data_IF_859950711991
#
_entry.id   IF_859950711991
#
_cell.length_a   1.000
_cell.length_b   1.000
_cell.length_c   1.000
_cell.angle_alpha   90.00
_cell.angle_beta   90.00
_cell.angle_gamma   90.00
#
_symmetry.space_group_name_H-M   'P 1'
#
loop_
_entity.id
_entity.type
_entity.pdbx_description
1 polymer ?
#
# COMPACT_ATOMS: atom_id res chain seq x y z
N UNK A 1 5.97 -16.24 -47.47
CA UNK A 1 4.68 -16.77 -48.02
C UNK A 1 4.89 -15.58 -49.55
N UNK A 2 4.39 -15.16 -50.05
CA UNK A 2 4.40 -14.81 -51.57
C UNK A 2 4.59 -13.58 -51.23
N UNK A 3 5.92 -12.80 -52.03
CA UNK A 3 6.02 -11.85 -52.91
C UNK A 3 5.09 -11.13 -53.15
N UNK A 4 4.67 -9.66 -52.86
CA UNK A 4 3.52 -8.89 -53.52
C UNK A 4 4.16 -7.56 -53.58
N UNK A 5 3.38 -7.04 -55.02
CA UNK A 5 3.56 -5.65 -55.20
C UNK A 5 3.35 -4.79 -54.45
N UNK A 6 4.29 -3.46 -54.23
CA UNK A 6 3.76 -2.02 -53.76
C UNK A 6 2.37 -1.90 -54.10
N UNK A 7 1.67 -1.69 -55.28
CA UNK A 7 0.68 -1.73 -56.02
C UNK A 7 -0.34 -2.07 -55.49
N UNK A 8 -0.17 -3.71 -54.92
CA UNK A 8 -0.93 -4.64 -54.61
C UNK A 8 -1.53 -4.73 -53.30
N UNK A 9 -0.62 -4.19 -52.52
CA UNK A 9 -0.16 -4.00 -50.86
C UNK A 9 -0.77 -2.71 -50.84
N UNK A 10 -0.87 -1.89 -51.40
CA UNK A 10 -1.65 -0.79 -51.53
C UNK A 10 -2.67 -0.65 -51.10
N UNK A 11 -3.67 -1.10 -52.37
CA UNK A 11 -4.44 -1.60 -53.03
C UNK A 11 -5.61 -2.68 -51.72
N UNK A 12 -4.46 -3.41 -51.09
CA UNK A 12 -5.14 -4.38 -49.85
C UNK A 12 -5.51 -2.93 -48.41
N UNK A 13 -4.49 -2.53 -48.03
CA UNK A 13 -4.52 -2.30 -46.93
C UNK A 13 -5.20 -0.37 -46.70
N UNK A 14 -6.11 0.11 -48.50
CA UNK A 14 -6.66 0.90 -49.03
C UNK A 14 -6.09 2.37 -48.43
N UNK A 15 -4.32 2.30 -48.95
CA UNK A 15 -4.02 3.46 -48.57
C UNK A 15 -3.29 4.09 -50.26
N UNK A 16 -2.76 5.29 -50.49
CA UNK A 16 -2.33 6.06 -51.66
C UNK A 16 -1.18 5.26 -51.96
N UNK A 17 -0.79 4.74 -53.24
CA UNK A 17 0.45 4.10 -53.27
C UNK A 17 2.00 5.33 -53.06
N UNK A 18 1.46 6.83 -53.37
CA UNK A 18 2.60 8.09 -52.83
C UNK A 18 2.61 7.62 -51.31
N UNK A 19 1.46 7.59 -50.68
CA UNK A 19 1.73 7.66 -49.10
C UNK A 19 2.49 6.13 -48.54
N UNK A 20 2.03 5.23 -49.52
CA UNK A 20 2.55 3.88 -48.90
C UNK A 20 4.10 3.86 -48.99
N UNK A 21 5.02 4.61 -50.28
CA UNK A 21 6.19 4.96 -50.83
C UNK A 21 6.92 5.44 -49.41
N UNK A 22 6.21 6.90 -49.28
CA UNK A 22 6.63 7.86 -48.38
C UNK A 22 6.83 7.07 -47.12
N UNK A 23 6.12 6.05 -46.34
CA UNK A 23 6.03 5.42 -45.25
C UNK A 23 7.41 4.07 -45.56
N UNK A 24 7.45 3.62 -46.65
CA UNK A 24 8.51 2.63 -46.83
C UNK A 24 10.12 3.07 -46.65
N UNK A 25 9.78 4.38 -47.24
CA UNK A 25 11.53 5.38 -47.51
C UNK A 25 11.87 6.20 -45.63
N UNK A 26 10.35 6.38 -45.13
CA UNK A 26 10.60 6.86 -43.66
C UNK A 26 10.84 5.39 -42.54
N UNK A 27 10.54 4.34 -42.90
CA UNK A 27 10.70 2.71 -42.29
C UNK A 27 12.17 3.07 -42.43
N UNK A 28 13.50 3.59 -42.86
CA UNK A 28 14.34 3.24 -43.55
C UNK A 28 14.56 1.51 -44.39
N UNK A 29 13.81 1.76 -45.62
CA UNK A 29 13.88 0.61 -46.05
C UNK A 29 14.40 1.65 -47.71
N UNK A 30 14.91 0.62 -48.64
CA UNK A 30 15.35 1.28 -50.11
C UNK A 30 14.13 1.96 -50.83
N UNK A 31 14.62 2.79 -51.69
CA UNK A 31 13.52 3.60 -52.62
C UNK A 31 13.13 2.22 -52.82
N UNK A 32 11.99 2.09 -52.90
CA UNK A 32 11.35 0.99 -54.13
C UNK A 32 10.51 1.95 -55.01
N UNK A 33 9.83 1.62 -56.28
CA UNK A 33 9.16 1.88 -56.60
C UNK A 33 7.61 0.96 -57.15
N UNK A 34 6.79 1.53 -57.91
CA UNK A 34 5.41 0.90 -57.54
C UNK A 34 5.56 0.13 -57.91
N UNK A 35 6.28 -0.67 -58.82
CA UNK A 35 6.43 -2.13 -59.38
C UNK A 35 7.23 -3.32 -58.68
N UNK A 36 7.86 -2.59 -57.59
CA UNK A 36 8.67 -3.64 -56.76
C UNK A 36 7.89 -4.30 -56.17
N UNK A 37 8.73 -5.53 -55.85
CA UNK A 37 7.91 -6.69 -54.61
C UNK A 37 8.51 -6.30 -52.75
N UNK A 38 7.59 -6.27 -52.55
CA UNK A 38 7.74 -6.11 -51.00
C UNK A 38 8.05 -7.67 -50.02
N UNK A 39 8.76 -7.79 -49.67
CA UNK A 39 9.31 -8.89 -48.84
C UNK A 39 8.32 -9.20 -47.44
N UNK A 40 8.52 -10.02 -46.79
CA UNK A 40 7.60 -10.54 -45.32
C UNK A 40 8.30 -9.73 -44.67
N UNK A 41 9.72 -9.48 -44.57
CA UNK A 41 10.67 -8.82 -43.40
C UNK A 41 10.30 -7.31 -43.57
N UNK A 42 10.46 -6.73 -45.01
CA UNK A 42 9.86 -5.28 -44.87
C UNK A 42 8.46 -4.56 -44.07
N UNK A 43 7.66 -5.76 -44.75
CA UNK A 43 6.41 -5.51 -44.37
C UNK A 43 6.54 -5.56 -42.53
N UNK A 44 7.33 -6.53 -41.72
CA UNK A 44 7.20 -6.66 -40.45
C UNK A 44 8.25 -5.05 -39.90
N UNK A 45 9.16 -4.33 -40.51
CA UNK A 45 9.73 -3.26 -40.78
C UNK A 45 9.09 -2.21 -40.61
N UNK A 46 8.37 -2.26 -41.70
CA UNK A 46 7.15 -1.12 -41.81
C UNK A 46 6.18 -1.12 -40.50
N UNK A 47 5.77 -2.24 -40.38
CA UNK A 47 4.55 -2.52 -38.88
C UNK A 47 5.43 -2.12 -38.11
N UNK A 48 6.54 -2.28 -37.61
CA UNK A 48 7.22 -1.62 -36.54
C UNK A 48 7.64 -0.34 -36.01
N UNK A 49 8.02 0.35 -37.30
CA UNK A 49 7.73 2.00 -37.77
C UNK A 49 6.56 2.46 -37.74
N UNK A 50 5.31 1.80 -38.01
CA UNK A 50 3.89 2.47 -37.81
C UNK A 50 3.70 2.25 -36.66
N UNK A 51 3.69 1.25 -35.53
CA UNK A 51 3.66 1.22 -34.18
C UNK A 51 4.18 2.05 -33.40
N UNK A 52 5.73 2.44 -33.92
CA UNK A 52 6.68 3.01 -32.83
C UNK A 52 5.75 4.77 -33.09
N UNK A 53 5.70 5.37 -34.36
CA UNK A 53 4.91 6.16 -34.53
C UNK A 53 3.69 6.61 -33.87
N UNK A 54 2.92 5.42 -33.92
CA UNK A 54 1.46 5.65 -33.45
C UNK A 54 1.40 5.67 -31.66
N UNK A 55 2.81 5.49 -31.23
CA UNK A 55 2.59 5.18 -29.99
C UNK A 55 2.38 3.49 -29.31
N UNK A 56 2.02 2.88 -30.22
CA UNK A 56 1.53 1.31 -29.66
C UNK A 56 2.70 0.57 -29.41
N UNK A 57 3.54 0.19 -30.23
CA UNK A 57 4.85 -0.23 -29.25
C UNK A 57 5.50 -0.10 -27.63
N UNK A 58 5.23 1.43 -27.53
CA UNK A 58 5.97 2.00 -26.44
C UNK A 58 4.08 2.06 -25.60
N UNK A 59 4.10 0.79 -24.94
CA UNK A 59 3.94 0.35 -23.77
C UNK A 59 4.19 1.01 -22.37
N UNK A 60 5.31 2.11 -22.80
CA UNK A 60 6.54 2.67 -21.91
C UNK A 60 6.33 4.01 -22.02
N UNK A 61 5.61 4.86 -23.15
CA UNK A 61 6.35 6.20 -22.95
C UNK A 61 4.92 6.94 -23.14
N UNK A 62 4.08 6.79 -22.80
CA UNK A 62 3.04 7.98 -21.84
C UNK A 62 3.81 8.62 -20.83
N UNK A 63 4.02 9.56 -20.59
CA UNK A 63 4.26 10.30 -19.36
C UNK A 63 3.66 9.50 -18.14
N UNK A 64 3.90 9.10 -17.16
CA UNK A 64 3.66 8.83 -16.06
C UNK A 64 2.69 9.76 -15.22
N UNK A 65 2.96 11.38 -15.52
CA UNK A 65 2.11 12.12 -14.83
C UNK A 65 2.10 12.83 -16.26
N UNK A 66 0.58 13.52 -16.42
CA UNK A 66 0.48 14.48 -17.22
C UNK A 66 -0.26 16.19 -16.78
N UNK A 67 0.47 17.29 -16.20
CA UNK A 67 -0.35 18.13 -15.54
C UNK A 67 -1.18 19.06 -16.69
N UNK A 68 -2.60 18.91 -16.59
CA UNK A 68 -3.17 19.35 -17.56
C UNK A 68 -3.59 21.21 -17.11
N UNK A 69 -2.94 22.42 -17.54
CA UNK A 69 -3.12 23.79 -17.54
C UNK A 69 -4.32 24.08 -18.68
N UNK A 70 -5.29 24.32 -17.35
CA UNK A 70 -6.54 24.54 -17.93
C UNK A 70 -7.10 26.21 -17.42
N UNK A 71 -7.49 27.27 -18.42
CA UNK A 71 -7.74 28.43 -18.27
C UNK A 71 -9.26 28.50 -18.48
N UNK A 72 -9.86 29.15 -17.07
CA UNK A 72 -11.59 29.67 -17.38
C UNK A 72 -11.79 30.78 -16.83
N UNK A 73 -12.37 31.58 -17.66
CA UNK A 73 -12.92 32.64 -17.80
C UNK A 73 -14.44 32.94 -17.35
N UNK A 74 -14.36 33.94 -16.16
CA UNK A 74 -15.87 34.29 -15.70
C UNK A 74 -16.12 35.40 -15.61
N UNK A 75 -17.46 35.91 -16.37
CA UNK A 75 -17.65 37.55 -16.02
C UNK A 75 -18.13 37.43 -14.32
N UNK A 76 -17.57 38.45 -13.63
CA UNK A 76 -18.17 38.91 -12.54
C UNK A 76 -18.88 40.02 -12.97
N UNK A 77 -20.34 40.43 -12.44
CA UNK A 77 -21.13 41.55 -12.79
C UNK A 77 -21.22 42.07 -11.38
N UNK A 78 -20.18 43.56 -11.25
CA UNK A 78 -20.22 44.26 -9.69
C UNK A 78 -21.66 44.54 -9.17
N UNK A 79 -22.13 44.57 -8.64
CA UNK A 79 -23.37 45.27 -8.26
C UNK A 79 -23.24 46.61 -7.67
N UNK A 80 -23.24 47.19 -8.41
CA UNK A 80 -22.96 49.03 -8.10
C UNK A 80 -23.68 49.14 -6.75
N UNK A 81 -22.87 49.10 -5.72
CA UNK A 81 -23.15 49.67 -4.28
C UNK A 81 -24.37 51.31 -4.26
N UNK A 82 -25.31 50.96 -3.99
CA UNK A 82 -26.51 52.13 -3.67
C UNK A 82 -25.43 52.46 -2.48
N UNK A 83 -25.26 53.83 -3.15
CA UNK A 83 -24.67 54.81 -2.04
C UNK A 83 -25.83 55.10 -1.66
N UNK A 84 -25.45 55.09 -0.09
CA UNK A 84 -26.59 55.46 1.20
C UNK A 84 -26.66 56.18 1.49
N UNK A 85 -27.43 57.33 0.44
CA UNK A 85 -27.27 59.21 0.53
C UNK A 85 -28.24 59.64 -0.90
N UNK A 86 -29.30 59.64 -0.17
CA UNK A 86 -30.84 60.16 -1.04
C UNK A 86 -30.33 61.04 -2.27
N UNK A 87 -30.30 60.89 -3.34
CA UNK A 87 -30.64 62.23 -4.24
C UNK A 87 -30.06 61.62 -5.51
N UNK A 88 -31.76 61.52 -6.83
CA UNK A 88 -30.91 60.81 -7.78
C UNK A 88 -30.38 59.67 -8.51
N UNK A 89 -31.45 59.06 -8.94
CA UNK A 89 -30.97 57.44 -9.59
C UNK A 89 -29.97 57.90 -10.87
N UNK A 90 -28.62 57.89 -10.60
CA UNK A 90 -28.13 57.59 -11.99
C UNK A 90 -27.42 55.99 -12.36
N UNK A 91 -28.67 55.66 -12.96
CA UNK A 91 -28.35 53.92 -13.13
C UNK A 91 -26.79 54.05 -14.30
N UNK A 92 -25.67 54.08 -13.60
CA UNK A 92 -24.36 53.75 -14.18
C UNK A 92 -24.44 52.18 -14.77
N UNK A 93 -23.54 52.52 -16.14
CA UNK A 93 -23.88 50.40 -16.52
C UNK A 93 -23.10 49.67 -15.71
N UNK A 94 -23.32 48.13 -15.23
CA UNK A 94 -22.78 47.85 -13.97
C UNK A 94 -21.42 47.09 -14.75
N UNK A 95 -20.32 47.70 -13.74
CA UNK A 95 -18.73 47.08 -14.41
C UNK A 95 -18.98 45.75 -14.11
N UNK A 96 -18.31 45.05 -16.17
CA UNK A 96 -18.45 43.38 -15.66
C UNK A 96 -16.42 43.25 -15.20
N UNK A 97 -16.13 42.49 -14.48
CA UNK A 97 -14.87 42.23 -13.95
C UNK A 97 -15.00 40.90 -15.12
N UNK A 98 -13.85 40.29 -15.61
CA UNK A 98 -13.45 39.28 -16.04
C UNK A 98 -12.31 38.72 -15.25
N UNK A 99 -12.91 37.44 -14.67
CA UNK A 99 -12.14 36.64 -13.81
C UNK A 99 -11.70 35.81 -14.00
N UNK A 100 -10.06 35.54 -14.75
CA UNK A 100 -9.42 34.24 -14.99
C UNK A 100 -8.93 33.16 -14.03
N UNK A 101 -9.68 32.31 -13.93
CA UNK A 101 -9.10 31.04 -12.93
C UNK A 101 -8.52 30.30 -14.06
N UNK A 102 -6.92 30.12 -13.77
CA UNK A 102 -5.93 29.22 -13.82
C UNK A 102 -5.98 28.06 -12.92
N UNK A 103 -6.38 26.86 -13.83
CA UNK A 103 -6.33 25.62 -12.88
C UNK A 103 -5.01 24.18 -13.30
N UNK A 104 -4.58 24.01 -12.85
CA UNK A 104 -3.51 22.76 -12.96
C UNK A 104 -4.29 21.41 -12.38
N UNK A 105 -4.62 20.37 -13.46
CA UNK A 105 -5.29 19.10 -13.00
C UNK A 105 -3.50 18.03 -13.85
N UNK A 106 -3.38 17.36 -12.56
CA UNK A 106 -2.40 16.47 -12.69
C UNK A 106 -3.04 15.34 -12.98
N UNK A 107 -2.74 14.57 -13.90
CA UNK A 107 -3.19 13.27 -13.84
C UNK A 107 -1.95 12.47 -13.97
N UNK A 108 -2.46 11.05 -13.41
CA UNK A 108 -1.15 10.11 -12.74
C UNK A 108 -1.89 8.87 -13.62
N UNK A 109 -1.28 8.09 -14.26
CA UNK A 109 -1.28 6.81 -15.15
C UNK A 109 -1.90 5.79 -14.16
N UNK A 110 -3.26 4.98 -14.09
CA UNK A 110 -4.11 4.54 -13.12
C UNK A 110 -3.42 3.19 -12.73
N UNK A 111 -2.67 2.78 -14.16
CA UNK A 111 -2.11 1.37 -13.87
C UNK A 111 -0.68 1.46 -12.85
N UNK A 112 0.25 2.67 -13.25
CA UNK A 112 1.38 2.99 -12.33
C UNK A 112 0.94 3.53 -10.67
N UNK A 113 -0.40 3.86 -10.15
CA UNK A 113 -0.89 4.06 -9.08
C UNK A 113 -1.51 2.52 -8.71
N UNK A 114 -2.01 1.57 -8.80
CA UNK A 114 -2.59 0.72 -8.32
C UNK A 114 -1.22 -0.66 -8.21
N UNK A 115 -0.37 -0.11 -8.96
CA UNK A 115 1.24 -1.40 -8.94
C UNK A 115 1.68 -0.98 -7.29
N UNK A 116 1.84 0.94 -6.62
CA UNK A 116 2.28 0.86 -5.88
C UNK A 116 1.50 0.43 -4.51
N UNK A 117 0.19 1.11 -4.57
CA UNK A 117 -0.95 0.81 -3.83
C UNK A 117 -0.98 -0.64 -3.24
N UNK A 118 -1.12 -1.78 -4.48
CA UNK A 118 -1.06 -3.00 -3.90
C UNK A 118 0.56 -3.51 -3.77
N UNK A 119 1.64 -2.66 -3.52
CA UNK A 119 2.96 -3.46 -2.84
C UNK A 119 2.85 -2.65 -1.27
N UNK A 120 2.29 -1.14 -1.54
CA UNK A 120 2.21 -0.62 0.21
C UNK A 120 1.53 -1.64 0.68
N UNK A 121 0.04 -2.48 0.21
CA UNK A 121 -0.65 -3.19 0.87
C UNK A 121 -0.13 -4.06 1.52
N UNK A 122 0.62 -4.63 0.33
CA UNK A 122 1.25 -6.24 1.22
C UNK A 122 2.70 -5.81 2.01
N UNK A 123 3.33 -4.69 2.12
CA UNK A 123 3.94 -4.24 2.74
C UNK A 123 3.69 -3.97 4.58
N UNK A 124 2.56 -3.39 4.24
CA UNK A 124 1.97 -3.43 5.49
C UNK A 124 1.08 -4.45 5.88
N UNK A 125 0.25 -5.44 5.19
CA UNK A 125 -0.11 -6.81 6.00
C UNK A 125 1.31 -7.63 6.56
N UNK A 126 2.31 -7.61 6.22
CA UNK A 126 3.87 -8.21 6.04
C UNK A 126 4.21 -7.59 7.57
N UNK A 127 4.32 -6.42 7.78
CA UNK A 127 4.24 -5.36 8.76
C UNK A 127 3.74 -5.88 9.87
N UNK A 128 2.60 -6.05 9.78
CA UNK A 128 1.24 -6.52 10.31
C UNK A 128 1.48 -8.16 11.21
N UNK A 129 1.33 -8.79 10.48
CA UNK A 129 1.98 -10.32 10.64
C UNK A 129 3.02 -10.34 11.17
N UNK A 130 4.36 -9.70 11.22
CA UNK A 130 5.27 -9.53 11.92
C UNK A 130 4.72 -9.00 13.40
N UNK A 131 4.28 -8.12 13.76
CA UNK A 131 3.80 -7.16 14.60
C UNK A 131 2.77 -8.46 15.77
N UNK A 132 2.20 -8.57 14.91
CA UNK A 132 1.48 -9.81 15.83
C UNK A 132 2.23 -11.16 16.00
N UNK A 133 3.02 -11.80 15.42
CA UNK A 133 3.96 -12.71 15.76
C UNK A 133 4.93 -12.68 17.04
N UNK A 134 5.34 -11.51 16.73
CA UNK A 134 6.45 -10.99 17.83
C UNK A 134 5.36 -10.42 19.20
N UNK A 135 4.05 -10.23 19.21
CA UNK A 135 2.80 -10.08 20.76
C UNK A 135 2.99 -11.42 20.83
N UNK A 136 2.50 -12.61 20.21
CA UNK A 136 1.83 -13.29 20.37
C UNK A 136 3.62 -14.47 21.01
N UNK A 137 4.64 -13.79 21.02
CA UNK A 137 5.96 -14.54 21.31
C UNK A 137 6.20 -14.02 22.44
N UNK A 138 6.23 -12.75 22.88
CA UNK A 138 6.04 -12.11 24.31
C UNK A 138 5.03 -12.20 24.65
N UNK A 139 3.64 -12.71 24.85
CA UNK A 139 2.88 -13.20 25.79
C UNK A 139 2.76 -14.38 26.21
N UNK A 140 3.64 -15.39 24.86
CA UNK A 140 3.88 -16.53 25.79
C UNK A 140 5.11 -16.74 26.78
N UNK A 141 6.02 -16.19 26.35
CA UNK A 141 7.07 -15.93 27.38
C UNK A 141 6.79 -15.33 28.75
N UNK A 142 5.66 -14.36 28.91
CA UNK A 142 5.24 -13.73 30.12
C UNK A 142 4.33 -14.75 30.61
N UNK A 143 4.04 -15.28 29.91
CA UNK A 143 2.55 -16.45 30.20
C UNK A 143 3.31 -17.38 31.07
N UNK A 144 4.58 -18.22 30.78
CA UNK A 144 5.25 -19.19 30.50
C UNK A 144 6.37 -18.53 32.21
N UNK A 145 6.73 -17.36 32.49
CA UNK A 145 7.32 -16.90 33.38
C UNK A 145 6.42 -16.83 34.57
N UNK A 146 5.20 -15.91 34.26
CA UNK A 146 3.87 -16.13 35.56
C UNK A 146 3.77 -17.31 35.92
N UNK A 147 3.87 -18.45 35.28
CA UNK A 147 3.28 -20.07 35.70
C UNK A 147 4.41 -20.52 36.35
N UNK A 148 6.03 -20.29 36.11
CA UNK A 148 7.08 -20.99 36.49
C UNK A 148 7.12 -19.99 38.27
N UNK A 149 6.75 -18.68 38.29
CA UNK A 149 6.81 -17.90 39.20
C UNK A 149 5.85 -18.52 40.43
N UNK A 150 4.77 -18.97 39.74
CA UNK A 150 3.48 -19.17 40.42
C UNK A 150 3.74 -20.99 41.33
N UNK A 151 4.09 -21.35 40.12
CA UNK A 151 5.06 -22.98 40.86
C UNK A 151 6.05 -22.83 42.08
N UNK A 152 6.74 -21.96 41.69
CA UNK A 152 7.89 -21.64 42.90
C UNK A 152 7.42 -21.29 44.19
N UNK A 153 6.31 -20.10 43.98
CA UNK A 153 5.74 -20.21 45.20
C UNK A 153 5.17 -20.94 46.01
N UNK A 154 4.23 -22.32 44.98
CA UNK A 154 2.86 -22.99 45.60
C UNK A 154 3.93 -23.94 45.92
N UNK A 155 4.96 -24.31 45.59
CA UNK A 155 6.13 -25.48 46.38
C UNK A 155 6.71 -25.03 47.38
N UNK A 156 7.16 -23.61 47.80
CA UNK A 156 7.67 -22.74 48.61
C UNK A 156 6.34 -22.54 50.00
N UNK A 157 5.42 -22.68 49.94
CA UNK A 157 4.24 -22.77 50.81
C UNK A 157 4.09 -23.93 50.95
N UNK A 158 4.21 -24.83 50.15
CA UNK A 158 4.04 -26.35 50.81
C UNK A 158 4.93 -26.63 51.41
N UNK A 159 5.94 -26.35 51.58
CA UNK A 159 7.64 -26.99 52.45
C UNK A 159 6.78 -26.04 53.55
N UNK A 160 6.70 -24.72 53.75
CA UNK A 160 6.46 -24.07 54.64
C UNK A 160 6.07 -24.66 55.47
N UNK A 161 4.64 -25.38 54.98
CA UNK A 161 3.18 -25.97 55.72
C UNK A 161 4.00 -27.34 56.25
N UNK A 162 4.90 -27.74 55.49
CA UNK A 162 5.16 -29.39 56.19
C UNK A 162 6.36 -29.11 57.19
N UNK A 163 7.38 -28.06 57.49
CA UNK A 163 8.26 -27.45 58.11
C UNK A 163 7.12 -27.50 59.54
N UNK A 164 6.71 -26.47 59.23
CA UNK A 164 5.26 -25.93 60.55
C UNK A 164 4.90 -27.53 60.64
N UNK A 165 4.12 -28.23 60.19
CA UNK A 165 3.69 -29.68 60.70
C UNK A 165 4.49 -30.25 61.34
N UNK A 166 6.15 -30.39 61.07
CA UNK A 166 7.41 -31.19 61.61
C UNK A 166 7.51 -30.88 62.68
N UNK A 167 7.79 -29.48 63.35
CA UNK A 167 7.69 -28.90 64.14
C UNK A 167 6.69 -28.56 65.08
N UNK A 168 5.41 -28.84 64.62
CA UNK A 168 4.13 -29.04 65.73
C UNK A 168 4.27 -30.07 65.93
N UNK A 169 4.54 -31.29 65.32
CA UNK A 169 4.62 -32.85 65.96
C UNK A 169 5.81 -32.61 66.56
N UNK A 170 6.96 -32.58 66.23
CA UNK A 170 8.22 -32.71 67.23
C UNK A 170 7.70 -32.16 68.70
N UNK A 171 7.23 -31.07 69.08
CA UNK A 171 6.67 -30.15 70.32
C UNK A 171 5.47 -30.96 70.87
N UNK A 172 4.37 -31.55 70.08
CA UNK A 172 3.83 -32.26 70.75
C UNK A 172 4.14 -33.88 71.43
N UNK A 173 5.01 -34.63 70.41
CA UNK A 173 6.09 -35.63 71.08
C UNK A 173 6.92 -35.19 72.56
N UNK A 174 7.50 -33.98 72.56
CA UNK A 174 8.23 -33.46 73.28
C UNK A 174 7.40 -33.72 74.78
N UNK A 175 6.08 -32.87 74.94
CA UNK A 175 5.16 -32.23 75.62
C UNK A 175 4.84 -33.85 76.22
N UNK A 176 4.10 -34.84 75.32
CA UNK A 176 3.83 -36.07 75.65
C UNK A 176 5.09 -37.04 76.24
N UNK A 177 6.06 -36.81 75.74
CA UNK A 177 7.64 -37.39 76.77
C UNK A 177 7.37 -36.81 78.16
N UNK A 178 7.41 -35.37 78.24
CA UNK A 178 8.04 -34.66 79.58
C UNK A 178 6.44 -35.44 80.69
N UNK A 179 5.17 -35.33 79.79
CA UNK A 179 4.00 -35.48 80.92
C UNK A 179 4.20 -36.92 81.20
N UNK A 180 4.59 -38.39 80.24
CA UNK A 180 5.21 -39.06 80.50
C UNK A 180 6.27 -39.77 81.76
N UNK A 181 7.33 -38.62 81.76
CA UNK A 181 8.37 -38.65 82.95
C UNK A 181 8.13 -38.09 84.16
N UNK A 182 7.30 -37.30 84.08
CA UNK A 182 6.52 -36.22 85.22
C UNK A 182 5.51 -37.45 85.91
N UNK A 183 4.83 -38.31 85.31
CA UNK A 183 3.75 -39.30 85.79
C UNK A 183 4.81 -40.59 86.13
N UNK A 184 5.80 -40.55 85.78
CA UNK A 184 6.62 -41.91 86.00
C UNK A 184 7.66 -41.67 87.46
N UNK A 185 7.99 -40.43 87.40
CA UNK A 185 8.94 -39.57 88.53
C UNK A 185 7.27 -40.09 89.73
N UNK A 186 6.26 -39.22 89.86
CA UNK A 186 5.27 -39.07 90.46
C UNK A 186 4.85 -40.61 91.11
N UNK A 187 4.85 -41.57 90.33
CA UNK A 187 4.09 -43.33 90.79
C UNK A 187 5.38 -43.59 91.61
N UNK A 188 6.53 -43.45 91.49
CA UNK A 188 7.62 -43.47 91.75
C UNK A 188 7.90 -43.29 93.52
N UNK A 189 7.54 -42.07 93.64
CA UNK A 189 7.16 -41.33 94.85
C UNK A 189 6.18 -41.80 95.79
N UNK A 190 5.24 -42.19 95.64
CA UNK A 190 3.87 -42.83 96.55
C UNK A 190 4.47 -44.44 96.91
N UNK A 191 5.30 -44.64 96.97
CA UNK A 191 6.14 -46.31 97.93
C UNK A 191 6.96 -45.62 98.51
#
# INVERSE_FOLDING_TARGET
MAEVTVIQFADVVGISIERLLAQLTDAGLAEKQSGDSISDEEKATLLTYLRRMHGKDETGTEPTKVTLKRKSVTELKVPTERSRLRSRPKVGPSKTVSVEVRRKRTYIKRSAVADKEAARIEKETAERDRIQAEKETILRREEEARAAIQREKDAAEEAALAEEQRKQAEHAAAKEAEIATLAAQAAASVD
#
